data_IF_771966164875
#
_entry.id   IF_771966164875
#
_cell.length_a   1.000
_cell.length_b   1.000
_cell.length_c   1.000
_cell.angle_alpha   90.00
_cell.angle_beta   90.00
_cell.angle_gamma   90.00
#
_symmetry.space_group_name_H-M   'P 1'
#
loop_
_entity.id
_entity.type
_entity.pdbx_description
1 polymer ?
#
# COMPACT_ATOMS: atom_id res chain seq x y z
N UNK A 1 -0.04 -39.32 -33.50
CA UNK A 1 -1.25 -37.96 -33.33
C UNK A 1 -2.27 -38.62 -32.47
N UNK A 2 -2.59 -38.65 -31.18
CA UNK A 2 -3.48 -38.58 -30.74
C UNK A 2 -3.22 -37.89 -29.07
N UNK A 3 -4.03 -37.02 -28.45
CA UNK A 3 -3.47 -36.01 -27.52
C UNK A 3 -4.03 -36.43 -26.05
N UNK A 4 -3.13 -36.05 -25.59
CA UNK A 4 -3.06 -36.41 -23.90
C UNK A 4 -4.38 -35.42 -23.26
N UNK A 5 -5.33 -35.65 -23.42
CA UNK A 5 -6.50 -35.09 -22.27
C UNK A 5 -6.17 -34.12 -20.86
N UNK A 6 -6.48 -33.15 -20.96
CA UNK A 6 -6.08 -32.30 -19.71
C UNK A 6 -7.58 -32.46 -18.93
N UNK A 7 -7.77 -33.61 -18.08
CA UNK A 7 -9.10 -33.26 -17.28
C UNK A 7 -8.43 -33.20 -15.81
N UNK A 8 -8.63 -32.33 -15.60
CA UNK A 8 -9.06 -31.79 -14.15
C UNK A 8 -8.54 -31.87 -13.09
N UNK A 9 -7.85 -30.77 -12.48
CA UNK A 9 -7.26 -30.75 -11.43
C UNK A 9 -7.43 -29.71 -10.39
N UNK A 10 -8.73 -29.17 -9.74
CA UNK A 10 -9.44 -28.25 -9.24
C UNK A 10 -7.97 -28.17 -7.80
N UNK A 11 -6.55 -27.66 -8.00
CA UNK A 11 -6.06 -27.03 -7.12
C UNK A 11 -6.02 -25.73 -6.79
N UNK A 12 -6.76 -25.78 -5.72
CA UNK A 12 -6.49 -25.05 -4.71
C UNK A 12 -5.15 -24.54 -4.48
N UNK A 13 -4.88 -23.20 -5.49
CA UNK A 13 -3.51 -22.80 -5.32
C UNK A 13 -3.72 -22.03 -3.61
N UNK A 14 -2.19 -22.27 -2.85
CA UNK A 14 -2.01 -22.65 -1.90
C UNK A 14 -2.31 -20.66 -1.37
N UNK A 15 -3.08 -20.03 -0.74
CA UNK A 15 -2.94 -18.72 -0.51
C UNK A 15 -1.57 -18.55 0.18
N UNK A 16 -0.76 -18.07 -0.57
CA UNK A 16 0.38 -17.54 -0.21
C UNK A 16 0.18 -16.68 1.22
N UNK A 17 0.41 -17.13 2.53
CA UNK A 17 0.24 -16.44 3.32
C UNK A 17 1.98 -15.19 2.98
N UNK A 18 1.13 -14.00 2.92
CA UNK A 18 2.03 -13.21 2.36
C UNK A 18 2.70 -12.64 3.88
N UNK A 19 3.83 -13.64 4.99
CA UNK A 19 4.72 -13.70 5.67
C UNK A 19 5.20 -11.79 5.55
N UNK A 20 4.29 -10.95 6.65
CA UNK A 20 4.15 -9.55 6.22
C UNK A 20 5.57 -9.25 5.78
N UNK A 21 5.88 -8.84 4.82
CA UNK A 21 7.11 -8.21 4.19
C UNK A 21 7.40 -7.37 5.17
N UNK A 22 8.36 -6.66 6.25
CA UNK A 22 8.47 -5.58 6.58
C UNK A 22 8.19 -4.78 6.00
N UNK A 23 7.38 -3.97 6.16
CA UNK A 23 6.38 -2.99 5.75
C UNK A 23 7.54 -1.70 5.80
N UNK A 24 7.98 -1.60 4.53
CA UNK A 24 9.08 -0.75 4.66
C UNK A 24 8.33 0.51 5.09
N UNK A 25 9.23 1.62 5.36
CA UNK A 25 8.62 2.92 5.73
C UNK A 25 7.78 3.71 4.44
N UNK A 26 9.02 3.70 3.10
CA UNK A 26 8.47 3.69 2.10
C UNK A 26 7.23 2.55 1.57
N UNK A 27 6.82 1.46 2.41
CA UNK A 27 5.37 0.88 1.51
C UNK A 27 4.27 1.99 2.33
N UNK A 28 4.48 2.02 3.78
CA UNK A 28 3.48 2.64 4.35
C UNK A 28 3.16 3.71 3.85
N UNK A 29 3.91 4.95 3.48
CA UNK A 29 3.85 5.58 2.68
C UNK A 29 3.25 6.47 1.35
N UNK A 30 3.55 4.82 0.64
CA UNK A 30 2.88 4.72 -0.66
C UNK A 30 1.03 4.58 -0.12
N UNK A 31 0.66 3.54 0.35
CA UNK A 31 -0.52 3.29 0.71
C UNK A 31 -0.61 4.56 1.25
N UNK A 32 -0.17 5.18 2.51
CA UNK A 32 -1.09 6.11 2.58
C UNK A 32 -1.56 7.31 1.68
N UNK A 33 -0.19 7.59 0.60
CA UNK A 33 -0.44 8.17 -0.73
C UNK A 33 -1.73 8.25 -1.28
N UNK A 34 -2.24 6.54 -1.75
CA UNK A 34 -2.95 5.88 -2.16
C UNK A 34 -4.80 6.26 -1.36
N UNK A 35 -4.61 6.52 -0.61
CA UNK A 35 -5.49 6.92 0.01
C UNK A 35 -6.31 7.99 0.09
N UNK A 36 -5.36 8.78 0.04
CA UNK A 36 -5.34 10.38 0.22
C UNK A 36 -6.08 10.69 -1.20
N UNK A 37 -5.40 9.67 -2.32
CA UNK A 37 -6.00 10.19 -3.45
C UNK A 37 -7.76 10.12 -3.63
N UNK A 38 -8.53 9.01 -3.38
CA UNK A 38 -9.66 8.55 -3.03
C UNK A 38 -10.17 9.67 -1.95
N UNK A 39 -10.10 10.37 -1.63
CA UNK A 39 -10.55 11.48 -0.90
C UNK A 39 -10.79 12.76 -1.35
N UNK A 40 -9.74 12.90 -2.40
CA UNK A 40 -10.01 14.36 -3.31
C UNK A 40 -11.02 14.68 -3.77
N UNK A 41 -11.54 13.64 -4.69
CA UNK A 41 -13.35 14.24 -5.20
C UNK A 41 -14.06 14.30 -4.03
N UNK A 42 -14.21 13.48 -3.26
CA UNK A 42 -15.56 14.01 -2.00
C UNK A 42 -14.90 15.28 -1.55
N UNK A 43 -13.81 15.28 -1.63
CA UNK A 43 -13.51 16.75 -0.63
C UNK A 43 -13.84 17.74 -1.37
N UNK A 44 -13.75 18.04 -2.83
CA UNK A 44 -14.13 18.99 -3.75
C UNK A 44 -15.82 19.04 -3.99
N UNK A 45 -16.38 18.09 -3.39
CA UNK A 45 -17.61 17.88 -3.22
C UNK A 45 -18.36 18.19 -1.98
N UNK A 46 -17.40 18.52 -1.06
CA UNK A 46 -17.92 19.17 -0.10
C UNK A 46 -17.69 18.45 1.26
N UNK A 47 -17.28 16.86 1.13
CA UNK A 47 -17.34 15.99 1.75
C UNK A 47 -16.79 16.44 3.66
N UNK A 48 -16.83 16.92 4.68
CA UNK A 48 -16.23 17.01 5.68
C UNK A 48 -15.27 16.13 5.82
N UNK A 49 -16.18 14.91 6.33
CA UNK A 49 -15.22 13.39 6.58
C UNK A 49 -14.32 13.32 5.59
N UNK A 50 -14.11 13.65 4.24
CA UNK A 50 -13.38 13.14 3.65
C UNK A 50 -11.93 14.74 3.55
N UNK A 51 -12.98 15.41 4.16
CA UNK A 51 -11.63 16.42 4.20
C UNK A 51 -10.73 16.77 5.21
N UNK A 52 -11.28 16.13 6.48
CA UNK A 52 -10.53 15.83 7.80
C UNK A 52 -9.62 14.76 7.55
N UNK A 53 -10.09 13.25 6.88
CA UNK A 53 -8.89 12.30 6.14
C UNK A 53 -8.17 13.26 6.05
N UNK A 54 -8.45 13.67 4.77
CA UNK A 54 -7.28 14.04 4.02
C UNK A 54 -6.02 15.00 4.39
N UNK A 55 -6.63 16.35 5.61
CA UNK A 55 -5.95 16.11 6.42
C UNK A 55 -5.02 15.77 7.64
N UNK A 56 -5.48 14.62 7.59
CA UNK A 56 -5.45 13.71 8.86
C UNK A 56 -4.18 12.67 8.19
N UNK A 57 -4.34 12.40 7.04
CA UNK A 57 -3.26 11.74 5.86
C UNK A 57 -2.23 12.25 5.51
N UNK A 58 -2.36 13.69 5.34
CA UNK A 58 -1.02 14.20 4.71
C UNK A 58 -0.37 14.62 6.19
N UNK A 59 -0.75 14.98 7.37
CA UNK A 59 0.02 15.35 8.42
C UNK A 59 1.09 13.65 8.66
N UNK A 60 0.36 12.53 8.51
CA UNK A 60 0.62 11.29 8.84
C UNK A 60 1.62 11.13 7.45
N UNK A 61 1.16 10.79 6.51
CA UNK A 61 2.35 10.90 5.10
C UNK A 61 3.76 11.95 5.71
N UNK A 62 3.65 13.45 5.77
CA UNK A 62 4.88 14.05 6.26
C UNK A 62 5.78 13.46 7.57
N UNK A 63 4.94 12.29 8.48
CA UNK A 63 5.84 11.83 9.16
C UNK A 63 6.46 10.84 8.68
N UNK A 64 6.00 9.84 8.06
CA UNK A 64 6.27 8.87 7.50
C UNK A 64 7.35 8.82 5.91
N UNK A 65 7.70 10.16 5.62
CA UNK A 65 8.20 10.51 5.04
C UNK A 65 9.73 11.11 5.49
N UNK A 66 9.59 11.85 6.93
CA UNK A 66 11.07 11.65 7.74
C UNK A 66 10.94 10.26 8.27
N UNK A 67 10.37 9.29 8.32
CA UNK A 67 11.32 8.05 8.72
C UNK A 67 11.92 7.24 7.62
N UNK A 68 11.27 7.24 6.87
CA UNK A 68 12.20 7.08 5.13
C UNK A 68 13.43 7.24 4.66
N UNK A 69 13.33 8.81 5.00
CA UNK A 69 14.45 9.29 4.74
C UNK A 69 15.94 9.27 6.30
N UNK A 70 15.30 9.02 7.23
CA UNK A 70 16.35 8.43 8.22
C UNK A 70 16.57 6.92 8.00
N UNK A 71 16.07 6.19 7.44
CA UNK A 71 16.22 4.80 7.02
C UNK A 71 16.93 4.74 5.94
N UNK A 72 16.64 5.72 5.03
CA UNK A 72 17.82 5.71 3.84
C UNK A 72 19.02 6.38 3.98
N UNK A 73 18.95 6.97 5.11
CA UNK A 73 20.51 7.13 5.47
C UNK A 73 21.66 6.70 6.28
N UNK A 74 20.49 5.80 7.01
CA UNK A 74 21.15 4.42 7.79
C UNK A 74 21.75 3.17 6.52
N UNK A 75 20.66 2.99 6.36
CA UNK A 75 21.34 2.25 4.98
C UNK A 75 22.25 2.68 3.86
N UNK A 76 22.27 3.77 3.53
CA UNK A 76 23.54 4.44 3.00
C UNK A 76 24.39 4.63 3.57
N UNK A 77 24.97 4.11 4.97
CA UNK A 77 26.33 4.19 5.77
C UNK A 77 26.28 3.03 6.28
N UNK A 78 25.54 2.18 6.12
CA UNK A 78 26.46 0.51 6.33
C UNK A 78 26.76 -0.51 4.63
#
# INVERSE_FOLDING_TARGET
>A
MSGKLYQGGSGQMPMYMTDSIPQSKYADLLAVIEELGKDIKPTYAGSRSASDRLKRGILHARALVRECLIETERSARS
#
